data_IF_202696778506
#
_entry.id   IF_202696778506
#
_cell.length_a   1.000
_cell.length_b   1.000
_cell.length_c   1.000
_cell.angle_alpha   90.00
_cell.angle_beta   90.00
_cell.angle_gamma   90.00
#
_symmetry.space_group_name_H-M   'P 1'
#
loop_
_entity.id
_entity.type
_entity.pdbx_description
1 polymer ?
#
# COMPACT_ATOMS: atom_id res chain seq x y z
N UNK A 1 8.71 -9.68 19.01
CA UNK A 1 7.94 -10.19 18.13
C UNK A 1 8.99 -9.78 17.28
N UNK A 2 9.84 -10.32 16.08
CA UNK A 2 10.95 -9.44 15.35
C UNK A 2 9.70 -8.87 14.20
N UNK A 3 9.98 -8.21 13.75
CA UNK A 3 9.66 -7.48 12.42
C UNK A 3 10.68 -6.81 11.24
N UNK A 4 11.61 -8.06 11.65
CA UNK A 4 13.25 -7.99 10.33
C UNK A 4 12.86 -8.07 9.27
N UNK A 5 11.68 -9.13 9.05
CA UNK A 5 11.55 -9.91 7.86
C UNK A 5 9.97 -9.17 7.35
N UNK A 6 9.92 -8.18 7.97
CA UNK A 6 8.69 -6.79 7.39
C UNK A 6 9.37 -5.91 6.60
N UNK A 7 8.65 -5.68 5.45
CA UNK A 7 9.12 -4.34 4.70
C UNK A 7 7.96 -3.47 4.82
N UNK A 8 7.94 -2.36 4.79
CA UNK A 8 6.73 -1.44 4.48
C UNK A 8 6.83 -0.03 3.43
N UNK A 9 6.04 -0.29 2.67
CA UNK A 9 5.65 0.55 1.81
C UNK A 9 4.86 1.30 1.57
N UNK A 10 5.02 2.65 1.04
CA UNK A 10 4.28 3.67 1.05
C UNK A 10 3.29 3.25 -0.41
N UNK A 11 1.98 3.37 -0.27
CA UNK A 11 1.33 2.98 -1.39
C UNK A 11 0.49 4.05 -2.00
N UNK A 12 0.04 4.45 -3.58
CA UNK A 12 -0.82 5.32 -3.76
C UNK A 12 -1.58 5.07 -4.58
N UNK A 13 -3.15 4.63 -4.62
CA UNK A 13 -3.90 4.65 -5.86
C UNK A 13 -4.45 6.00 -6.60
N UNK A 14 -4.10 6.12 -7.74
CA UNK A 14 -5.16 7.30 -8.17
C UNK A 14 -4.39 8.45 -7.89
N UNK A 15 -3.34 8.86 -8.22
CA UNK A 15 -2.38 9.60 -7.61
C UNK A 15 -3.29 11.22 -8.63
N UNK A 16 -3.07 12.24 -7.91
CA UNK A 16 -3.77 13.71 -8.74
C UNK A 16 -5.02 13.89 -8.95
N UNK A 17 -5.78 12.63 -8.47
CA UNK A 17 -7.21 13.27 -8.65
C UNK A 17 -8.01 12.95 -7.52
N UNK A 18 -9.41 13.14 -7.63
CA UNK A 18 -10.37 13.60 -6.53
C UNK A 18 -10.86 12.01 -5.69
N UNK A 19 -10.24 10.94 -6.10
CA UNK A 19 -9.87 9.85 -5.85
C UNK A 19 -8.81 8.36 -5.30
N UNK A 20 -7.64 9.56 -5.45
CA UNK A 20 -6.67 9.55 -4.64
C UNK A 20 -6.56 8.79 -3.38
N UNK A 21 -6.13 7.59 -3.47
CA UNK A 21 -6.05 6.86 -1.79
C UNK A 21 -4.23 7.04 -1.80
N UNK A 22 -4.01 6.95 -0.21
CA UNK A 22 -2.94 7.09 0.59
C UNK A 22 -3.12 5.47 1.37
N UNK A 23 -2.08 4.92 1.43
CA UNK A 23 -1.43 3.48 2.26
C UNK A 23 -0.73 3.44 2.49
N UNK A 24 -0.75 2.03 3.48
CA UNK A 24 0.57 1.43 3.80
C UNK A 24 0.48 0.14 3.19
N UNK A 25 1.31 -0.57 2.39
CA UNK A 25 1.53 -1.88 1.87
C UNK A 25 2.83 -2.73 2.80
N UNK A 26 2.33 -3.49 3.22
CA UNK A 26 3.46 -4.47 4.26
C UNK A 26 3.67 -5.93 2.94
N UNK A 27 4.90 -6.28 2.93
CA UNK A 27 4.99 -7.21 2.23
C UNK A 27 6.42 -8.40 3.22
N UNK A 28 6.37 -9.24 2.86
CA UNK A 28 7.99 -10.13 3.28
C UNK A 28 9.06 -9.59 3.07
N UNK A 29 10.46 -9.35 3.55
CA UNK A 29 11.09 -8.94 3.07
C UNK A 29 11.54 -9.51 1.39
N UNK A 30 12.50 -9.05 0.54
CA UNK A 30 12.63 -9.17 -0.93
C UNK A 30 11.58 -9.49 -1.43
N UNK A 31 10.17 -9.90 -1.31
CA UNK A 31 9.05 -10.46 -2.01
C UNK A 31 8.82 -8.72 -2.90
N UNK A 32 7.81 -9.16 -3.90
CA UNK A 32 7.46 -7.90 -5.16
C UNK A 32 5.92 -7.52 -4.09
N UNK A 33 6.28 -6.24 -4.60
CA UNK A 33 4.77 -4.97 -4.00
C UNK A 33 3.16 -6.19 -4.21
N UNK A 34 3.05 -6.52 -5.25
CA UNK A 34 1.84 -7.19 -5.35
C UNK A 34 1.26 -8.25 -4.81
N UNK A 35 2.21 -9.28 -4.18
CA UNK A 35 2.44 -9.95 -3.22
C UNK A 35 1.80 -9.52 -1.56
N UNK A 36 2.08 -8.30 -1.45
CA UNK A 36 1.70 -7.38 -0.24
C UNK A 36 0.32 -7.61 0.16
N UNK A 37 -0.14 -7.08 1.21
CA UNK A 37 -1.10 -6.48 1.91
C UNK A 37 -1.22 -5.05 1.78
N UNK A 38 -2.27 -4.60 1.44
CA UNK A 38 -2.66 -3.07 1.45
C UNK A 38 -3.57 -3.06 2.76
N UNK A 39 -2.98 -1.85 3.70
CA UNK A 39 -3.73 -1.38 5.10
C UNK A 39 -4.43 0.33 4.49
N UNK A 40 -5.93 0.07 3.90
CA UNK A 40 -6.15 1.52 3.07
C UNK A 40 -7.92 1.52 4.39
N UNK A 41 -6.62 2.52 4.83
CA UNK A 41 -7.80 3.59 6.36
C UNK A 41 -8.70 4.60 5.48
N UNK A 42 -8.70 5.00 4.15
CA UNK A 42 -9.29 5.79 3.78
C UNK A 42 -10.47 5.23 3.15
N UNK A 43 -10.55 4.17 2.68
CA UNK A 43 -11.59 3.00 1.97
C UNK A 43 -13.00 2.91 2.70
N UNK A 44 -13.21 3.31 3.94
CA UNK A 44 -14.25 2.77 4.61
C UNK A 44 -14.08 4.18 5.80
N UNK A 45 -13.30 5.45 5.44
CA UNK A 45 -13.47 6.62 6.22
C UNK A 45 -13.31 6.74 7.90
N UNK A 46 -11.77 5.63 8.08
CA UNK A 46 -11.05 5.21 9.32
C UNK A 46 -11.51 3.89 9.68
N UNK A 47 -12.42 2.94 9.15
CA UNK A 47 -12.33 1.86 9.38
C UNK A 47 -11.29 1.10 8.96
N UNK A 48 -10.39 0.25 8.91
CA UNK A 48 -9.10 -0.09 8.34
C UNK A 48 -9.71 -1.28 7.43
N UNK A 49 -9.61 -0.84 5.97
CA UNK A 49 -9.92 -1.96 5.14
C UNK A 49 -8.04 -2.54 4.64
N UNK A 50 -8.25 -3.86 4.67
CA UNK A 50 -7.53 -4.86 4.06
C UNK A 50 -7.46 -5.39 2.92
N UNK A 51 -6.37 -6.14 2.08
CA UNK A 51 -6.71 -7.01 1.12
C UNK A 51 -4.93 -7.33 0.54
N UNK A 52 -5.16 -8.19 -0.11
CA UNK A 52 -3.72 -8.63 -0.84
C UNK A 52 -3.71 -7.75 -1.93
N UNK A 53 -2.50 -6.66 -2.51
CA UNK A 53 -2.09 -5.97 -3.52
C UNK A 53 -2.87 -6.29 -4.87
N UNK A 54 -2.45 -7.52 -5.13
CA UNK A 54 -2.29 -8.38 -6.67
C UNK A 54 -4.01 -8.65 -6.77
N UNK A 55 -4.64 -8.65 -5.71
CA UNK A 55 -5.97 -8.50 -5.75
C UNK A 55 -7.68 -7.97 -5.23
N UNK A 56 -6.79 -6.28 -5.43
CA UNK A 56 -7.37 -5.25 -4.84
C UNK A 56 -8.14 -4.97 -6.26
N UNK A 57 -9.39 -4.26 -6.40
CA UNK A 57 -9.38 -3.16 -7.32
C UNK A 57 -9.34 -2.01 -7.61
N UNK A 58 -8.43 -1.48 -6.30
CA UNK A 58 -7.74 -0.11 -6.43
C UNK A 58 -6.31 -0.75 -7.26
N UNK A 59 -5.45 0.49 -8.26
CA UNK A 59 -4.90 0.87 -8.85
C UNK A 59 -3.46 1.06 -7.65
N UNK A 60 -3.01 0.21 -6.80
CA UNK A 60 -1.70 0.81 -6.05
C UNK A 60 -0.82 0.37 -6.95
N UNK A 61 -0.07 1.78 -6.33
CA UNK A 61 1.50 1.57 -6.76
C UNK A 61 2.16 1.86 -5.69
N UNK A 62 3.92 1.48 -5.90
CA UNK A 62 4.43 1.73 -4.47
C UNK A 62 4.98 2.99 -5.04
N UNK A 63 5.03 3.80 -4.37
CA UNK A 63 5.42 5.02 -3.96
C UNK A 63 7.21 5.04 -4.27
N UNK A 64 7.86 6.00 -4.75
CA UNK A 64 9.36 5.71 -5.27
C UNK A 64 9.90 6.48 -3.97
N UNK A 65 10.48 6.30 -3.08
CA UNK A 65 11.41 7.64 -2.45
C UNK A 65 12.10 8.56 -3.16
N UNK A 66 13.00 8.40 -4.49
CA UNK A 66 13.90 9.08 -4.80
C UNK A 66 12.84 9.85 -5.79
N UNK A 67 11.15 9.91 -5.88
CA UNK A 67 10.14 10.78 -6.36
C UNK A 67 9.73 11.94 -5.45
N UNK A 68 9.80 11.45 -4.23
CA UNK A 68 9.65 12.79 -2.88
C UNK A 68 10.33 13.74 -3.10
N UNK A 69 10.04 14.48 -3.88
CA UNK A 69 10.72 16.42 -3.77
C UNK A 69 9.78 17.02 -2.83
#
# INVERSE_FOLDING_TARGET
MDLSSLEVHWAFARAGTMREHNAVVITAWGHLFETGIVLDAWRRSGKLYWNHVGADRYPWLKADPATLE
#
